data_IF_912084397055
#
_entry.id   IF_912084397055
#
_cell.length_a   1.000
_cell.length_b   1.000
_cell.length_c   1.000
_cell.angle_alpha   90.00
_cell.angle_beta   90.00
_cell.angle_gamma   90.00
#
_symmetry.space_group_name_H-M   'P 1'
#
loop_
_entity.id
_entity.type
_entity.pdbx_description
1 polymer ?
#
# COMPACT_ATOMS: atom_id res chain seq x y z
N UNK A 1 -1.79 13.99 -5.09
CA UNK A 1 0.24 13.35 -5.87
C UNK A 1 -0.06 12.59 -3.97
N UNK A 2 0.59 11.32 -4.41
CA UNK A 2 0.81 10.37 -3.39
C UNK A 2 2.11 9.99 -3.90
N UNK A 3 2.58 9.53 -2.25
CA UNK A 3 3.88 9.14 -2.46
C UNK A 3 4.23 8.06 -1.50
N UNK A 4 4.87 7.05 -2.09
CA UNK A 4 4.91 5.68 -0.82
C UNK A 4 6.44 5.31 -0.21
N UNK A 5 6.21 5.23 1.15
CA UNK A 5 7.81 5.83 1.73
C UNK A 5 7.88 3.86 2.38
N UNK A 6 8.52 3.16 1.97
CA UNK A 6 9.04 2.54 2.52
C UNK A 6 10.49 2.72 3.62
N UNK A 7 10.04 2.06 4.68
CA UNK A 7 10.76 2.32 6.13
C UNK A 7 10.94 0.95 6.78
N UNK A 8 12.31 0.52 7.26
CA UNK A 8 13.16 -0.09 8.53
C UNK A 8 11.56 -0.33 9.85
N UNK A 9 11.44 -1.62 10.10
CA UNK A 9 10.63 -1.30 11.16
C UNK A 9 11.34 -0.29 12.20
N UNK A 10 12.35 0.25 11.98
CA UNK A 10 12.65 1.29 13.37
C UNK A 10 12.05 2.55 12.60
N UNK A 11 12.09 2.51 11.37
CA UNK A 11 11.69 3.84 10.77
C UNK A 11 12.59 4.56 10.25
N UNK A 12 13.35 3.89 9.76
CA UNK A 12 14.33 4.49 8.59
C UNK A 12 13.72 4.61 7.18
N UNK A 13 14.41 5.94 6.50
CA UNK A 13 13.92 5.55 5.22
C UNK A 13 14.72 4.87 4.44
N UNK A 14 14.08 3.65 3.55
CA UNK A 14 14.89 2.99 2.17
C UNK A 14 14.55 3.20 1.32
N UNK A 15 13.40 3.46 1.03
CA UNK A 15 13.04 3.79 -0.84
C UNK A 15 11.95 4.92 -0.41
N UNK A 16 11.48 5.60 -1.56
CA UNK A 16 10.63 6.59 -1.66
C UNK A 16 9.82 6.41 -3.90
N UNK A 17 8.90 6.59 -3.54
CA UNK A 17 8.03 6.71 -4.88
C UNK A 17 6.99 7.51 -5.09
N UNK A 18 6.96 8.42 -6.34
CA UNK A 18 5.75 9.57 -6.14
C UNK A 18 5.35 9.26 -7.64
N UNK A 19 3.65 8.66 -6.93
CA UNK A 19 2.62 8.47 -7.93
C UNK A 19 1.95 9.93 -8.16
N UNK A 20 1.42 9.76 -9.42
CA UNK A 20 0.41 11.02 -9.69
C UNK A 20 -0.91 10.46 -9.25
N UNK A 21 -1.34 11.70 -8.81
CA UNK A 21 -2.66 11.59 -7.61
C UNK A 21 -3.80 10.64 -8.07
N UNK A 22 -3.86 10.48 -9.97
CA UNK A 22 -4.95 9.75 -10.10
C UNK A 22 -4.60 8.20 -10.73
N UNK A 23 -3.47 8.15 -10.23
CA UNK A 23 -2.84 6.62 -10.62
C UNK A 23 -3.54 5.68 -9.70
N UNK A 24 -3.70 5.85 -8.63
CA UNK A 24 -3.72 4.90 -7.13
C UNK A 24 -5.47 4.08 -8.17
N UNK A 25 -6.05 4.28 -9.01
CA UNK A 25 -6.84 3.24 -9.28
C UNK A 25 -6.23 1.52 -9.17
N UNK A 26 -6.91 0.76 -8.16
CA UNK A 26 -6.52 -0.18 -8.13
C UNK A 26 -5.55 -0.80 -8.49
N UNK A 27 -5.50 -1.32 -9.84
CA UNK A 27 -4.60 -1.82 -10.82
C UNK A 27 -3.19 -1.57 -11.25
N UNK A 28 -2.72 -0.42 -10.31
CA UNK A 28 -1.39 0.04 -10.29
C UNK A 28 -0.85 0.08 -9.20
N UNK A 29 -1.07 -0.41 -7.90
CA UNK A 29 -0.99 0.00 -6.54
C UNK A 29 0.01 -1.80 -6.47
N UNK A 30 -0.58 -2.77 -6.76
CA UNK A 30 -0.42 -4.06 -6.90
C UNK A 30 0.95 -4.73 -7.26
N UNK A 31 0.82 -4.49 -8.70
CA UNK A 31 2.25 -5.04 -9.66
C UNK A 31 3.72 -3.86 -8.77
N UNK A 32 2.94 -2.62 -8.22
CA UNK A 32 4.15 -2.15 -7.94
C UNK A 32 4.32 -2.61 -6.49
N UNK A 33 4.03 -2.81 -5.90
CA UNK A 33 3.95 -3.33 -4.51
C UNK A 33 4.83 -4.13 -5.17
N UNK A 34 4.75 -5.38 -6.11
CA UNK A 34 5.21 -6.92 -6.19
C UNK A 34 6.37 -6.89 -6.32
N UNK A 35 6.32 -6.03 -7.98
CA UNK A 35 7.51 -5.34 -7.86
C UNK A 35 9.02 -5.47 -7.45
N UNK A 36 8.52 -4.23 -6.33
CA UNK A 36 9.16 -3.62 -4.89
C UNK A 36 9.83 -4.69 -4.13
N UNK A 37 8.93 -5.60 -3.76
CA UNK A 37 8.89 -6.82 -3.01
C UNK A 37 10.22 -7.58 -3.95
N UNK A 38 9.92 -7.82 -5.33
CA UNK A 38 10.55 -8.47 -5.99
C UNK A 38 12.27 -8.13 -6.55
N UNK A 39 12.31 -7.11 -6.47
CA UNK A 39 13.45 -6.43 -6.64
C UNK A 39 14.15 -6.17 -5.47
N UNK A 40 13.79 -5.65 -4.38
CA UNK A 40 14.51 -5.92 -2.70
C UNK A 40 14.26 -7.23 -1.92
N UNK A 41 13.74 -8.49 -2.63
CA UNK A 41 13.75 -10.09 -1.72
C UNK A 41 13.16 -9.74 0.12
N UNK A 42 12.10 -9.04 -0.33
CA UNK A 42 11.46 -8.11 1.01
C UNK A 42 10.89 -9.72 1.24
N UNK A 43 11.23 -10.05 2.97
CA UNK A 43 10.08 -11.35 3.22
C UNK A 43 9.07 -11.05 3.68
N UNK A 44 9.10 -9.22 4.67
CA UNK A 44 7.91 -9.56 5.32
C UNK A 44 7.72 -7.64 5.21
N UNK A 45 6.86 -7.27 4.38
CA UNK A 45 6.06 -6.06 3.82
C UNK A 45 4.76 -5.43 4.08
N UNK A 46 4.66 -4.49 4.91
CA UNK A 46 3.39 -4.45 5.05
C UNK A 46 2.63 -3.03 4.84
N UNK A 47 2.05 -2.38 3.96
CA UNK A 47 1.08 -1.51 3.50
C UNK A 47 0.69 -0.51 4.39
N UNK A 48 0.90 0.33 4.49
CA UNK A 48 0.38 1.57 5.37
C UNK A 48 -0.68 3.07 4.63
N UNK A 49 -1.51 3.02 4.36
CA UNK A 49 -2.45 3.75 3.88
C UNK A 49 -3.44 4.60 4.19
N UNK A 50 -4.07 5.68 4.18
CA UNK A 50 -5.07 6.60 5.12
C UNK A 50 -6.81 5.41 4.08
N UNK A 51 -7.60 5.20 5.06
CA UNK A 51 -9.17 5.07 4.39
C UNK A 51 -9.58 5.87 3.37
N UNK A 52 -9.53 7.16 3.22
CA UNK A 52 -10.04 7.77 2.36
C UNK A 52 -9.10 7.55 0.76
N UNK A 53 -7.59 7.03 1.45
CA UNK A 53 -7.09 6.02 0.10
C UNK A 53 -7.00 5.06 0.17
N UNK A 54 -7.79 4.04 0.15
CA UNK A 54 -8.10 2.70 -0.16
C UNK A 54 -9.34 2.57 -0.47
N UNK A 55 -9.53 1.85 -1.56
CA UNK A 55 -11.08 1.35 -1.81
C UNK A 55 -11.32 -0.09 -1.20
N UNK A 56 -12.48 -0.79 -1.26
CA UNK A 56 -12.79 -2.18 -0.81
C UNK A 56 -12.27 -3.02 -2.13
N UNK A 57 -11.75 -2.48 -3.31
CA UNK A 57 -11.25 -3.51 -4.30
C UNK A 57 -10.02 -3.63 -3.71
N UNK A 58 -9.27 -2.69 -3.64
CA UNK A 58 -7.69 -2.34 -3.46
C UNK A 58 -7.71 -3.70 -2.15
N UNK A 59 -8.73 -3.62 -1.32
CA UNK A 59 -8.31 -4.38 -0.22
C UNK A 59 -8.73 -5.74 -0.25
N UNK A 60 -9.62 -5.82 -1.17
CA UNK A 60 -9.64 -7.61 -1.67
C UNK A 60 -8.66 -7.93 -2.67
N UNK A 61 -7.72 -7.41 -3.23
CA UNK A 61 -6.71 -7.58 -4.38
C UNK A 61 -5.21 -7.65 -2.74
N UNK A 62 -5.04 -7.04 -2.17
CA UNK A 62 -4.17 -7.07 -1.16
C UNK A 62 -4.58 -8.40 -0.56
N UNK A 63 -5.36 -8.66 -0.11
CA UNK A 63 -6.05 -9.99 0.49
C UNK A 63 -5.93 -10.94 -0.31
N UNK A 64 -6.24 -11.40 -1.76
CA UNK A 64 -5.88 -11.97 -2.72
C UNK A 64 -4.45 -12.32 -2.39
N UNK A 65 -3.43 -11.00 -2.59
CA UNK A 65 -2.10 -11.52 -2.78
C UNK A 65 -1.72 -11.52 -1.37
N UNK A 66 -2.13 -11.85 -0.45
CA UNK A 66 -1.38 -12.11 1.19
C UNK A 66 -0.68 -11.56 1.36
N UNK A 67 -0.72 -9.90 0.72
CA UNK A 67 -0.33 -8.88 1.22
C UNK A 67 -0.80 -7.98 2.79
N UNK A 68 0.08 -7.90 3.48
CA UNK A 68 -0.36 -7.06 4.98
C UNK A 68 -0.83 -6.32 4.84
N UNK A 69 -1.55 -5.81 5.38
CA UNK A 69 -1.67 -3.34 5.47
C UNK A 69 -2.02 -3.38 6.77
N UNK A 70 -1.93 -2.47 7.10
CA UNK A 70 -2.62 -1.00 8.02
C UNK A 70 -3.59 -0.03 7.20
N UNK A 71 -4.72 0.18 7.88
CA UNK A 71 -5.64 1.26 7.14
C UNK A 71 -5.96 1.89 8.27
N UNK A 72 -5.80 3.86 8.14
CA UNK A 72 -6.19 3.81 9.31
C UNK A 72 -7.72 4.35 9.13
N UNK A 73 -8.47 3.26 9.61
CA UNK A 73 -10.05 3.35 9.28
C UNK A 73 -10.53 4.77 10.66
N UNK A 74 -11.04 5.47 9.46
CA UNK A 74 -12.24 6.50 9.86
C UNK A 74 -13.76 5.64 10.15
N UNK A 75 -14.32 5.76 11.35
CA UNK A 75 -15.87 4.88 11.37
C UNK A 75 -16.74 6.03 10.68
N UNK A 76 -16.82 5.30 9.39
CA UNK A 76 -17.71 5.93 9.03
C UNK A 76 -18.81 4.86 8.28
N UNK A 77 -20.04 4.43 9.42
CA UNK A 77 -21.14 3.82 9.04
C UNK A 77 -20.86 2.55 8.58
N UNK A 78 -20.25 1.59 9.21
CA UNK A 78 -20.63 -0.07 8.93
C UNK A 78 -21.96 0.14 9.41
N UNK A 79 -23.06 0.32 8.26
CA UNK A 79 -24.57 -0.01 8.48
C UNK A 79 -24.68 -1.46 7.74
#
# INVERSE_FOLDING_TARGET
>A
MLVALVVTKEGFPIAFEVFSGNTFEGHTIIPTIQDFIGRNKVKAFTVVADAAMISSENISQLNQNEISYIVGARMGNLS
#
